data_IF_192413081270
#
_entry.id   IF_192413081270
#
_cell.length_a   1.000
_cell.length_b   1.000
_cell.length_c   1.000
_cell.angle_alpha   90.00
_cell.angle_beta   90.00
_cell.angle_gamma   90.00
#
_symmetry.space_group_name_H-M   'P 1'
#
loop_
_entity.id
_entity.type
_entity.pdbx_description
1 polymer ?
#
# COMPACT_ATOMS: atom_id res chain seq x y z
N UNK A 1 20.69 6.12 1.53
CA UNK A 1 19.39 6.97 0.79
C UNK A 1 18.16 6.31 1.45
N UNK A 2 17.40 7.09 2.19
CA UNK A 2 16.20 6.51 2.78
C UNK A 2 15.35 5.13 2.59
N UNK A 3 15.47 4.39 2.72
CA UNK A 3 14.50 2.90 2.77
C UNK A 3 13.08 3.71 2.85
N UNK A 4 12.75 4.65 2.05
CA UNK A 4 10.87 5.07 2.01
C UNK A 4 9.90 3.74 1.82
N UNK A 5 10.60 2.52 1.52
CA UNK A 5 9.83 1.53 1.31
C UNK A 5 9.56 0.99 2.31
N UNK A 6 10.30 0.47 3.13
CA UNK A 6 10.43 -0.55 4.39
C UNK A 6 9.12 0.42 5.27
N UNK A 7 9.00 1.63 5.70
CA UNK A 7 8.40 2.59 6.65
C UNK A 7 7.16 2.06 6.03
N UNK A 8 6.83 2.13 4.86
CA UNK A 8 5.51 2.20 4.34
C UNK A 8 4.62 0.32 4.56
N UNK A 9 5.53 -0.43 3.79
CA UNK A 9 4.92 -1.57 4.32
C UNK A 9 4.67 -1.52 5.94
N UNK A 10 5.27 -1.17 6.77
CA UNK A 10 5.10 -1.62 8.28
C UNK A 10 3.93 -0.88 8.79
N UNK A 11 4.04 0.78 7.98
CA UNK A 11 2.66 0.88 8.49
C UNK A 11 1.57 0.67 7.79
N UNK A 12 1.11 0.09 6.70
CA UNK A 12 0.07 -1.34 6.04
C UNK A 12 -0.53 -2.26 6.77
N UNK A 13 0.82 -3.14 7.12
CA UNK A 13 0.84 -4.01 8.34
C UNK A 13 0.38 -4.02 9.11
N UNK A 14 0.67 -2.74 10.18
CA UNK A 14 -0.50 -2.51 10.82
C UNK A 14 -1.67 -1.75 10.75
N UNK A 15 -2.04 -1.59 9.69
CA UNK A 15 -3.53 -1.40 9.16
C UNK A 15 -4.13 -2.83 8.84
N UNK A 16 -3.68 -3.33 8.36
CA UNK A 16 -4.18 -4.76 8.29
C UNK A 16 -4.14 -5.65 9.60
N UNK A 17 -3.62 -5.53 10.24
CA UNK A 17 -3.73 -6.55 11.91
C UNK A 17 -4.43 -5.66 12.42
N UNK A 18 -4.59 -4.14 12.72
CA UNK A 18 -6.11 -3.78 13.08
C UNK A 18 -7.68 -4.63 12.53
N UNK A 19 -7.60 -4.36 11.59
CA UNK A 19 -8.74 -4.91 10.57
C UNK A 19 -8.39 -6.48 11.63
N UNK A 20 -7.70 -7.23 11.27
CA UNK A 20 -8.07 -8.82 11.55
C UNK A 20 -8.31 -9.09 13.09
N UNK A 21 -7.91 -7.71 14.42
CA UNK A 21 -8.39 -7.74 15.50
C UNK A 21 -9.50 -7.36 15.88
N UNK A 22 -10.18 -7.18 14.72
CA UNK A 22 -11.88 -6.91 15.02
C UNK A 22 -12.13 -5.55 14.41
N UNK A 23 -11.46 -4.70 14.26
CA UNK A 23 -11.61 -3.06 14.19
C UNK A 23 -12.04 -2.91 12.64
N UNK A 24 -13.28 -2.26 12.48
CA UNK A 24 -13.90 -1.91 11.22
C UNK A 24 -12.87 -1.55 10.22
N UNK A 25 -13.50 -1.76 9.10
CA UNK A 25 -12.19 -1.19 8.00
C UNK A 25 -12.31 0.30 7.54
N UNK A 26 -13.65 0.85 8.05
CA UNK A 26 -13.62 2.26 7.94
C UNK A 26 -12.91 3.17 8.91
N UNK A 27 -12.87 2.79 10.21
CA UNK A 27 -12.09 3.22 11.47
C UNK A 27 -10.52 3.27 10.69
N UNK A 28 -10.24 2.13 10.53
CA UNK A 28 -8.99 2.14 10.27
C UNK A 28 -8.20 2.71 9.05
N UNK A 29 -9.08 3.13 8.27
CA UNK A 29 -8.63 3.35 6.97
C UNK A 29 -8.77 5.25 7.05
N UNK A 30 -9.64 5.35 8.17
CA UNK A 30 -9.26 6.87 8.54
C UNK A 30 -8.15 7.35 9.24
N UNK A 31 -8.01 6.50 10.45
CA UNK A 31 -6.80 6.14 11.22
C UNK A 31 -5.40 6.28 10.41
N UNK A 32 -5.25 5.47 9.46
CA UNK A 32 -4.29 5.56 8.92
C UNK A 32 -3.36 6.30 7.56
N UNK A 33 -4.52 6.96 7.25
CA UNK A 33 -4.81 8.18 6.14
C UNK A 33 -5.00 7.52 4.88
N UNK A 34 -5.59 6.52 4.68
CA UNK A 34 -5.92 5.82 3.44
C UNK A 34 -7.16 5.27 3.47
N UNK A 35 -7.97 4.96 1.98
CA UNK A 35 -8.90 4.49 1.61
C UNK A 35 -9.37 3.02 1.97
N UNK A 36 -10.68 2.68 2.29
CA UNK A 36 -10.95 1.26 2.66
C UNK A 36 -10.63 0.86 1.57
N UNK A 37 -11.10 1.07 0.40
CA UNK A 37 -10.78 -0.25 -0.74
C UNK A 37 -8.91 -0.75 -0.82
N UNK A 38 -8.04 0.20 -0.25
CA UNK A 38 -6.87 0.22 -0.23
C UNK A 38 -6.16 -1.28 0.82
N UNK A 39 -7.44 -0.31 2.00
CA UNK A 39 -7.02 -1.55 3.24
C UNK A 39 -7.94 -3.25 2.90
N UNK A 40 -8.83 -2.97 1.59
CA UNK A 40 -9.34 -4.35 1.27
C UNK A 40 -8.43 -5.10 0.50
N UNK A 41 -8.09 -4.36 -0.18
CA UNK A 41 -6.58 -4.29 -1.31
C UNK A 41 -5.42 -5.57 -0.74
N UNK A 42 -5.13 -5.03 0.34
CA UNK A 42 -3.90 -4.87 1.18
C UNK A 42 -4.51 -6.45 2.19
N UNK A 43 -5.53 -6.56 2.47
CA UNK A 43 -5.76 -7.85 3.20
C UNK A 43 -5.97 -8.76 2.35
N UNK A 44 -6.55 -8.59 0.72
CA UNK A 44 -6.25 -9.84 0.14
C UNK A 44 -4.80 -10.03 -0.62
N UNK A 45 -4.13 -9.31 -0.81
CA UNK A 45 -2.49 -9.27 -0.77
C UNK A 45 -1.60 -10.12 -0.16
N UNK A 46 -2.09 -9.88 1.77
CA UNK A 46 -1.73 -10.36 2.63
C UNK A 46 -1.72 -11.97 2.94
N UNK A 47 -3.22 -11.96 2.26
CA UNK A 47 -3.82 -13.48 2.01
C UNK A 47 -2.93 -14.17 1.33
N UNK A 48 -2.98 -13.76 0.31
CA UNK A 48 -2.26 -14.17 -1.12
C UNK A 48 -0.54 -14.47 -1.17
N UNK A 49 0.10 -12.97 -0.34
CA UNK A 49 1.57 -12.98 -1.03
C UNK A 49 2.34 -12.68 0.64
N UNK A 50 1.37 -12.32 1.68
CA UNK A 50 1.95 -12.06 2.93
C UNK A 50 2.44 -10.91 3.03
N UNK A 51 3.14 -10.54 3.92
CA UNK A 51 4.12 -9.31 3.99
C UNK A 51 4.57 -8.55 2.42
N UNK A 52 5.07 -9.46 1.16
CA UNK A 52 5.86 -9.18 0.09
C UNK A 52 4.39 -8.74 -0.75
N UNK A 53 3.08 -8.92 -0.60
CA UNK A 53 2.39 -8.34 -0.72
C UNK A 53 1.74 -6.67 -0.70
N UNK A 54 2.13 -6.11 0.67
CA UNK A 54 1.83 -5.27 1.07
C UNK A 54 2.87 -4.32 0.48
N UNK A 55 3.92 -4.72 0.41
CA UNK A 55 5.18 -3.79 -0.14
C UNK A 55 5.16 -3.02 -1.48
N UNK A 56 4.04 -3.24 -1.96
CA UNK A 56 3.82 -2.91 -3.23
C UNK A 56 4.80 -3.05 -4.53
N UNK A 57 4.69 -3.82 -5.18
CA UNK A 57 4.87 -3.97 -6.31
C UNK A 57 5.36 -2.53 -7.31
N UNK A 58 6.52 -1.86 -7.38
CA UNK A 58 6.67 -0.55 -7.74
C UNK A 58 5.66 -0.29 -8.39
N UNK A 59 5.00 0.67 -8.65
CA UNK A 59 4.05 1.25 -10.18
C UNK A 59 4.71 2.84 -9.94
N UNK A 60 6.33 2.57 -9.97
CA UNK A 60 7.05 3.45 -10.66
C UNK A 60 6.40 3.54 -11.88
N UNK A 61 5.79 3.78 -12.92
CA UNK A 61 5.99 4.09 -14.16
C UNK A 61 7.31 4.09 -14.52
N UNK A 62 7.93 3.50 -15.30
CA UNK A 62 9.47 3.80 -16.23
C UNK A 62 9.12 4.38 -17.41
N UNK A 63 7.80 5.16 -17.62
CA UNK A 63 7.37 6.60 -18.35
C UNK A 63 8.11 7.78 -17.54
N UNK A 64 9.30 7.81 -18.14
CA UNK A 64 10.05 9.30 -18.14
C UNK A 64 9.13 10.03 -19.11
N UNK A 65 8.83 11.35 -18.38
CA UNK A 65 7.74 12.22 -19.77
C UNK A 65 9.46 12.47 -20.35
N UNK A 66 9.65 11.59 -21.61
CA UNK A 66 10.11 12.04 -22.87
C UNK A 66 9.16 11.57 -24.22
N UNK A 67 7.91 12.53 -23.80
CA UNK A 67 7.03 12.11 -25.33
C UNK A 67 6.84 13.86 -25.47
N UNK A 68 7.75 15.06 -25.80
CA UNK A 68 7.28 16.59 -25.71
C UNK A 68 8.32 16.61 -26.55
N UNK A 69 8.76 16.21 -27.81
CA UNK A 69 9.80 16.73 -28.59
C UNK A 69 9.01 16.43 -30.27
N UNK A 70 8.06 16.71 -30.67
CA UNK A 70 7.97 16.67 -32.23
C UNK A 70 9.37 18.00 -32.73
N UNK A 71 9.79 17.45 -34.20
CA UNK A 71 10.60 18.25 -34.54
C UNK A 71 9.95 19.48 -35.49
#
# INVERSE_FOLDING_TARGET
MRDDRGWLVEHRYKAVCEVRQGHPVAEVAARFGTSRQSVYSWLRRYDEEGLDGLRERSRRPHSSPRSWLPR
#
